data_IF_064476073571
#
_entry.id   IF_064476073571
#
_cell.length_a   1.000
_cell.length_b   1.000
_cell.length_c   1.000
_cell.angle_alpha   90.00
_cell.angle_beta   90.00
_cell.angle_gamma   90.00
#
_symmetry.space_group_name_H-M   'P 1'
#
loop_
_entity.id
_entity.type
_entity.pdbx_description
1 polymer ?
#
# COMPACT_ATOMS: atom_id res chain seq x y z
N UNK A 1 10.05 1.53 -16.71
CA UNK A 1 9.22 0.67 -15.64
C UNK A 1 8.04 0.43 -17.08
N UNK A 2 8.17 -1.28 -17.13
CA UNK A 2 6.97 -1.83 -18.33
C UNK A 2 6.09 -2.12 -17.21
N UNK A 3 4.70 -1.67 -18.09
CA UNK A 3 3.16 -1.93 -17.51
C UNK A 3 2.41 -2.91 -18.42
N UNK A 4 1.63 -3.54 -18.15
CA UNK A 4 1.09 -4.40 -18.76
C UNK A 4 -0.75 -4.28 -18.63
N UNK A 5 -1.51 -4.33 -19.61
CA UNK A 5 -2.93 -3.87 -19.89
C UNK A 5 -3.25 -4.92 -20.02
N UNK A 6 -4.92 -5.86 -19.13
CA UNK A 6 -5.15 -7.41 -19.50
C UNK A 6 -6.67 -6.77 -19.57
N UNK A 7 -7.66 -7.68 -20.97
CA UNK A 7 -9.23 -7.25 -21.12
C UNK A 7 -9.90 -8.19 -20.67
N UNK A 8 -10.91 -7.93 -20.36
CA UNK A 8 -11.87 -9.13 -19.45
C UNK A 8 -12.05 -10.50 -20.22
N UNK A 9 -12.36 -11.48 -19.33
CA UNK A 9 -12.25 -12.52 -19.71
C UNK A 9 -10.79 -13.64 -20.25
N UNK A 10 -9.88 -12.95 -20.25
CA UNK A 10 -7.93 -13.86 -19.49
C UNK A 10 -7.81 -14.12 -18.47
N UNK A 11 -7.50 -14.51 -17.97
CA UNK A 11 -6.57 -14.57 -16.47
C UNK A 11 -5.22 -13.55 -16.65
N UNK A 12 -5.32 -12.56 -15.75
CA UNK A 12 -3.94 -11.83 -15.46
C UNK A 12 -2.64 -11.97 -15.79
N UNK A 13 -2.31 -11.58 -16.60
CA UNK A 13 -0.70 -11.86 -16.34
C UNK A 13 -0.14 -11.45 -14.73
N UNK A 14 0.17 -12.35 -13.93
CA UNK A 14 0.88 -12.03 -12.82
C UNK A 14 2.15 -11.62 -13.26
N UNK A 15 2.09 -10.33 -12.65
CA UNK A 15 3.27 -9.77 -12.68
C UNK A 15 3.56 -9.51 -11.12
N UNK A 16 4.70 -10.53 -10.89
CA UNK A 16 5.30 -10.11 -9.52
C UNK A 16 6.86 -9.44 -9.56
N UNK A 17 6.36 -8.02 -9.53
CA UNK A 17 7.26 -7.17 -9.19
C UNK A 17 7.72 -7.23 -8.15
N UNK A 18 8.98 -7.99 -7.82
CA UNK A 18 9.61 -8.34 -6.43
C UNK A 18 9.34 -7.09 -5.63
N UNK A 19 9.76 -5.49 -5.95
CA UNK A 19 10.25 -4.89 -5.27
C UNK A 19 8.90 -3.95 -4.57
N UNK A 20 7.67 -4.20 -5.66
CA UNK A 20 6.21 -3.86 -5.02
C UNK A 20 6.04 -4.85 -3.88
N UNK A 21 5.95 -5.71 -4.08
CA UNK A 21 5.89 -6.75 -2.59
C UNK A 21 6.87 -7.07 -1.43
N UNK A 22 8.01 -6.79 -2.09
CA UNK A 22 9.21 -6.28 -1.15
C UNK A 22 8.22 -5.34 -0.22
N UNK A 23 8.05 -4.36 -0.65
CA UNK A 23 7.43 -2.99 -0.37
C UNK A 23 6.17 -3.23 0.89
N UNK A 24 5.44 -3.75 0.03
CA UNK A 24 4.40 -4.34 0.84
C UNK A 24 4.45 -5.08 1.97
N UNK A 25 5.43 -5.92 1.57
CA UNK A 25 5.32 -6.75 2.90
C UNK A 25 6.30 -6.48 4.17
N UNK A 26 7.43 -5.26 3.87
CA UNK A 26 7.97 -3.83 5.08
C UNK A 26 6.86 -3.43 5.22
N UNK A 27 6.00 -2.68 4.84
CA UNK A 27 4.81 -2.02 5.36
C UNK A 27 3.73 -3.09 6.53
N UNK A 28 3.93 -4.59 6.45
CA UNK A 28 3.44 -5.06 6.86
C UNK A 28 3.80 -5.16 8.41
N UNK A 29 5.07 -4.72 8.69
CA UNK A 29 5.53 -4.60 9.67
C UNK A 29 5.71 -3.79 10.65
N UNK A 30 5.05 -2.65 10.18
CA UNK A 30 4.79 -1.17 10.90
C UNK A 30 3.43 -1.11 11.06
N UNK A 31 3.59 -1.28 12.46
CA UNK A 31 2.47 -0.55 13.71
C UNK A 31 1.95 0.57 13.89
N UNK A 32 2.77 1.26 14.06
CA UNK A 32 2.39 2.82 14.14
C UNK A 32 3.11 3.73 13.40
N UNK A 33 2.25 4.48 12.79
CA UNK A 33 2.94 5.63 11.85
C UNK A 33 2.76 7.62 12.78
N UNK A 34 3.91 7.83 12.83
CA UNK A 34 3.81 9.50 12.98
C UNK A 34 3.29 10.33 12.32
N UNK A 35 2.42 11.16 12.14
CA UNK A 35 1.66 12.35 11.10
C UNK A 35 1.79 13.31 12.31
N UNK A 36 2.45 14.54 11.51
CA UNK A 36 2.55 15.62 12.47
C UNK A 36 2.47 16.15 13.50
N UNK A 37 3.11 14.81 14.50
CA UNK A 37 3.49 14.99 16.02
C UNK A 37 2.28 14.01 16.47
N UNK A 38 1.30 13.68 15.46
CA UNK A 38 0.26 12.71 16.53
C UNK A 38 0.79 11.11 16.15
N UNK A 39 0.48 10.41 17.11
CA UNK A 39 0.33 8.66 16.71
C UNK A 39 -0.71 7.86 16.01
N UNK A 40 -0.40 7.04 15.09
CA UNK A 40 -1.41 6.42 14.62
C UNK A 40 -1.29 4.59 14.12
N UNK A 41 -2.52 4.37 14.41
CA UNK A 41 -2.09 2.86 14.16
C UNK A 41 -2.22 2.41 12.64
N UNK A 42 -1.38 1.99 12.28
CA UNK A 42 -1.83 1.43 10.69
C UNK A 42 -2.19 0.41 10.46
N UNK A 43 -3.36 0.75 9.51
CA UNK A 43 -4.51 0.24 9.19
C UNK A 43 -4.14 -0.72 8.10
N UNK A 44 -4.02 -0.53 6.56
CA UNK A 44 -3.95 -0.83 5.67
C UNK A 44 -2.78 -0.07 4.95
N UNK A 45 -2.30 -0.91 4.02
CA UNK A 45 -1.36 -0.22 2.72
C UNK A 45 -2.00 -0.87 1.59
N UNK A 46 -2.06 0.27 0.49
CA UNK A 46 -2.69 -0.42 -1.04
C UNK A 46 -1.41 0.14 -1.51
N UNK A 47 -1.31 -0.21 -2.64
CA UNK A 47 -1.14 0.98 -4.03
C UNK A 47 -1.90 1.05 -5.06
N UNK A 48 -1.91 2.68 -5.14
CA UNK A 48 -3.15 3.05 -6.04
C UNK A 48 -1.99 3.33 -7.31
N UNK A 49 -2.99 2.84 -8.88
CA UNK A 49 -2.17 3.57 -10.11
C UNK A 49 -3.09 4.12 -10.65
N UNK A 50 -2.47 5.98 -11.18
CA UNK A 50 -3.29 6.57 -11.84
C UNK A 50 -2.57 7.53 -12.77
N UNK A 51 -3.37 6.64 -13.93
CA UNK A 51 -2.73 6.94 -14.99
C UNK A 51 -1.47 6.25 -14.99
N UNK A 52 -0.21 6.91 -15.21
CA UNK A 52 1.69 6.50 -14.83
C UNK A 52 2.16 6.97 -13.65
N UNK A 53 1.53 7.65 -12.26
CA UNK A 53 1.56 7.52 -10.83
C UNK A 53 1.48 6.11 -10.02
N UNK A 54 2.42 5.88 -9.77
CA UNK A 54 2.28 4.91 -8.92
C UNK A 54 2.36 5.49 -7.53
N UNK A 55 1.46 5.38 -6.51
CA UNK A 55 1.45 6.39 -4.82
C UNK A 55 0.85 4.48 -4.15
N UNK A 56 1.54 4.93 -2.60
CA UNK A 56 1.26 4.37 -2.28
C UNK A 56 0.46 5.21 -0.89
N UNK A 57 -0.75 4.18 -1.37
CA UNK A 57 -2.27 4.59 -0.17
C UNK A 57 -1.81 3.94 1.20
N UNK A 58 -1.83 4.24 2.54
CA UNK A 58 -1.90 4.75 4.07
C UNK A 58 -3.21 4.49 4.65
N UNK A 59 -3.78 3.76 5.36
CA UNK A 59 -5.17 4.02 5.97
C UNK A 59 -4.48 4.00 7.34
N UNK A 60 -4.85 5.31 8.28
CA UNK A 60 -5.19 5.04 9.50
C UNK A 60 -6.12 4.86 10.39
N UNK A 61 -6.23 4.41 11.88
CA UNK A 61 -6.78 4.31 12.72
C UNK A 61 -6.36 5.09 13.91
N UNK A 62 -7.22 6.00 14.33
CA UNK A 62 -6.99 6.75 15.73
C UNK A 62 -6.37 5.55 16.91
N UNK A 63 -4.89 5.89 17.64
CA UNK A 63 -4.62 5.29 18.82
C UNK A 63 -5.25 5.52 19.75
N UNK A 64 -6.69 5.03 20.71
CA UNK A 64 -7.52 5.67 21.53
C UNK A 64 -6.11 5.67 22.96
N UNK A 65 -6.27 6.75 23.55
CA UNK A 65 -5.27 7.04 24.43
C UNK A 65 -6.31 6.79 25.72
N UNK A 66 -5.83 5.50 26.14
CA UNK A 66 -6.37 4.85 27.79
C UNK A 66 -6.10 5.79 28.49
N UNK A 67 -7.47 6.37 28.93
CA UNK A 67 -7.94 6.94 30.07
C UNK A 67 -7.41 6.21 31.63
#
# INVERSE_FOLDING_TARGET
MRVSWHPPGRPPYESDCPDVEQLLFLLRMVQTVHVQGEEYALRKTGLVLDGNDLSLSVWLDEIALAE
#
